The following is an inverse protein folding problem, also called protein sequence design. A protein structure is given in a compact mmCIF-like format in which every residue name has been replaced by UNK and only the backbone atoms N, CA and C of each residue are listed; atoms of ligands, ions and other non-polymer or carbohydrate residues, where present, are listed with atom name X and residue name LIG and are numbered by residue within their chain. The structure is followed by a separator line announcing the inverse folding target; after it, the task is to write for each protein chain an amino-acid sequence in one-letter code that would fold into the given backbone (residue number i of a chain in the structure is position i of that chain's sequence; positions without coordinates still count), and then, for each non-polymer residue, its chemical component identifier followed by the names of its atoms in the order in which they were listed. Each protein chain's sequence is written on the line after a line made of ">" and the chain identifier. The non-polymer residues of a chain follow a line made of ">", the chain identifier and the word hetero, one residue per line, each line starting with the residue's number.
data_IF_427509172463
#
_entry.id   IF_427509172463
#
_cell.length_a   1.000
_cell.length_b   1.000
_cell.length_c   1.000
_cell.angle_alpha   90.00
_cell.angle_beta   90.00
_cell.angle_gamma   90.00
#
_symmetry.space_group_name_H-M   'P 1'
#
loop_
_entity.id
_entity.type
_entity.pdbx_description
1 polymer ?
#
# COMPACT_ATOMS: atom_id res chain seq x y z
N UNK A 1 10.27 36.77 -70.74
CA UNK A 1 10.30 37.41 -70.02
C UNK A 1 9.42 36.20 -69.51
N UNK A 2 9.32 35.33 -68.01
CA UNK A 2 8.79 34.59 -67.18
C UNK A 2 9.52 34.75 -65.67
N UNK A 3 8.45 35.45 -64.95
CA UNK A 3 8.52 35.28 -63.84
C UNK A 3 8.26 34.46 -63.18
N UNK A 4 8.77 33.82 -62.26
CA UNK A 4 8.95 32.68 -60.89
C UNK A 4 7.73 32.95 -60.13
N UNK A 5 6.75 32.47 -60.06
CA UNK A 5 5.77 32.13 -58.78
C UNK A 5 7.21 31.41 -57.57
N UNK A 6 6.43 32.79 -56.39
CA UNK A 6 7.31 32.12 -55.12
C UNK A 6 5.77 31.32 -54.42
N UNK A 7 6.53 30.10 -54.08
CA UNK A 7 5.39 29.32 -53.11
C UNK A 7 5.66 29.50 -51.58
N UNK A 8 5.01 29.81 -50.74
CA UNK A 8 5.35 30.38 -49.52
C UNK A 8 4.65 28.85 -48.94
N UNK A 9 5.66 28.09 -48.32
CA UNK A 9 5.51 27.32 -47.67
C UNK A 9 5.26 27.37 -45.98
N UNK A 10 3.77 27.22 -46.01
CA UNK A 10 3.47 27.15 -44.45
C UNK A 10 4.33 25.96 -43.79
N UNK A 11 4.97 26.18 -42.75
CA UNK A 11 5.32 25.23 -42.16
C UNK A 11 4.48 24.65 -40.51
N UNK A 12 3.35 23.96 -40.42
CA UNK A 12 2.45 23.65 -39.61
C UNK A 12 3.67 23.17 -38.44
N UNK A 13 4.36 23.96 -37.57
CA UNK A 13 5.13 22.97 -36.53
C UNK A 13 3.63 22.59 -35.32
N UNK A 14 3.90 21.11 -35.62
CA UNK A 14 3.08 20.16 -34.76
C UNK A 14 3.93 20.13 -33.52
N UNK A 15 3.33 21.31 -32.07
CA UNK A 15 3.52 21.10 -30.91
C UNK A 15 3.49 19.89 -30.44
N UNK A 16 4.12 18.59 -30.00
CA UNK A 16 4.06 17.37 -28.99
C UNK A 16 3.91 18.16 -27.99
N UNK A 17 2.45 18.51 -27.46
CA UNK A 17 2.35 18.13 -26.21
C UNK A 17 2.35 17.18 -25.81
N UNK A 18 3.99 16.98 -24.70
CA UNK A 18 4.25 16.20 -23.94
C UNK A 18 3.17 15.67 -22.83
N UNK A 19 1.75 15.08 -22.98
CA UNK A 19 1.23 14.34 -21.99
C UNK A 19 2.08 13.80 -21.27
N UNK A 20 2.26 14.67 -19.74
CA UNK A 20 3.15 14.13 -18.63
C UNK A 20 2.04 12.79 -17.92
N UNK A 21 2.78 11.92 -18.29
CA UNK A 21 1.81 10.89 -16.98
C UNK A 21 1.17 11.27 -16.17
N UNK A 22 -0.66 11.06 -15.98
CA UNK A 22 -1.19 11.88 -15.40
C UNK A 22 -0.26 11.39 -13.52
N UNK A 23 -0.31 12.29 -13.45
CA UNK A 23 0.60 12.46 -11.49
C UNK A 23 -0.27 11.54 -11.06
N UNK A 24 0.48 10.30 -10.77
CA UNK A 24 -0.01 9.18 -9.82
C UNK A 24 -0.78 9.89 -8.21
N UNK A 25 -1.73 10.14 -8.20
CA UNK A 25 -2.16 10.56 -6.87
C UNK A 25 -1.50 9.74 -5.96
N UNK A 26 -1.15 10.31 -4.61
CA UNK A 26 -0.29 9.25 -3.52
C UNK A 26 -1.66 9.35 -2.71
N UNK A 27 -1.60 8.23 -2.10
CA UNK A 27 -2.95 7.14 -1.23
C UNK A 27 -3.05 8.41 -0.66
N UNK A 28 -4.20 9.05 -0.65
CA UNK A 28 -4.55 9.99 0.41
C UNK A 28 -5.40 10.07 1.97
N UNK A 29 -5.08 8.77 2.12
CA UNK A 29 -5.38 8.22 3.81
C UNK A 29 -3.99 8.03 3.75
N UNK A 30 -3.08 7.94 3.67
CA UNK A 30 -1.37 7.48 4.12
C UNK A 30 -0.76 8.24 3.75
N UNK A 31 -0.45 9.26 2.80
CA UNK A 31 0.06 10.60 2.77
C UNK A 31 0.18 11.75 4.11
N UNK A 32 -0.96 11.68 4.80
CA UNK A 32 -0.29 12.91 5.94
C UNK A 32 0.14 11.95 7.10
N UNK A 33 0.58 10.46 6.82
CA UNK A 33 1.22 10.11 7.80
C UNK A 33 2.39 9.37 7.69
N UNK A 34 3.14 9.88 5.88
CA UNK A 34 4.17 9.33 5.42
C UNK A 34 5.55 9.24 6.30
N UNK A 35 5.46 10.80 7.02
CA UNK A 35 6.60 10.82 7.89
C UNK A 35 6.82 9.80 8.98
N UNK A 36 5.67 9.69 9.88
CA UNK A 36 5.49 7.93 10.88
C UNK A 36 5.51 7.14 10.78
N UNK A 37 5.77 6.66 9.25
CA UNK A 37 5.94 5.58 8.95
C UNK A 37 7.38 4.97 9.13
N UNK A 38 7.33 3.70 9.70
CA UNK A 38 8.81 3.49 10.13
C UNK A 38 8.77 1.75 9.70
N UNK A 39 10.06 1.01 9.28
CA UNK A 39 10.29 0.10 9.00
C UNK A 39 11.63 -0.57 9.75
N UNK A 40 11.45 -2.50 10.08
CA UNK A 40 12.56 -3.03 10.49
C UNK A 40 13.46 -2.70 9.95
N UNK A 41 14.84 -2.54 10.51
CA UNK A 41 16.21 -2.74 9.99
C UNK A 41 17.06 -2.64 10.58
N UNK A 42 17.65 -4.29 10.23
CA UNK A 42 18.06 -5.14 11.45
C UNK A 42 17.23 -5.32 12.86
N UNK A 43 17.84 -4.71 14.29
CA UNK A 43 17.11 -5.05 15.01
C UNK A 43 16.53 -3.59 15.73
N UNK A 44 16.10 -2.72 14.38
CA UNK A 44 15.21 -1.92 15.09
C UNK A 44 14.44 -1.08 14.15
N UNK A 45 13.59 -0.36 14.39
CA UNK A 45 12.35 0.26 13.62
C UNK A 45 13.40 1.63 13.12
N UNK A 46 13.61 2.36 11.88
CA UNK A 46 13.99 3.25 11.22
C UNK A 46 12.62 4.16 10.39
N UNK A 47 13.19 5.56 10.24
CA UNK A 47 12.08 5.82 9.29
C UNK A 47 11.94 5.49 7.96
N UNK A 48 10.89 5.63 7.21
CA UNK A 48 10.33 4.51 5.86
C UNK A 48 10.64 5.70 5.26
N UNK A 49 11.45 5.19 4.15
CA UNK A 49 10.71 6.04 2.39
C UNK A 49 9.85 5.53 1.96
N UNK A 50 8.72 6.40 1.91
CA UNK A 50 7.12 6.10 1.53
C UNK A 50 7.04 6.85 -0.15
N UNK A 51 7.96 7.01 -0.97
CA UNK A 51 7.44 7.49 -1.94
C UNK A 51 6.89 6.84 -3.06
N UNK A 52 7.32 5.29 -3.30
CA UNK A 52 7.11 4.59 -3.96
C UNK A 52 5.73 4.07 -3.39
N UNK A 53 5.34 3.77 -1.85
CA UNK A 53 4.28 2.92 -1.14
C UNK A 53 3.17 3.95 -1.68
N UNK A 54 3.13 4.72 -1.21
CA UNK A 54 2.37 5.74 -1.76
C UNK A 54 1.93 5.89 -3.28
N UNK A 55 2.18 4.97 -3.96
CA UNK A 55 1.74 5.11 -5.37
C UNK A 55 1.23 3.73 -6.01
N UNK A 56 1.20 2.54 -5.14
CA UNK A 56 0.61 1.35 -4.89
C UNK A 56 -0.65 1.46 -5.22
N UNK A 57 -1.30 0.81 -6.11
CA UNK A 57 -2.35 1.07 -6.68
C UNK A 57 -3.94 -0.01 -5.53
N UNK A 58 -3.13 -0.78 -4.63
CA UNK A 58 -3.88 -1.33 -3.72
C UNK A 58 -2.98 -0.96 -2.00
N UNK A 59 -3.53 -0.43 -1.06
CA UNK A 59 -3.04 -1.06 0.32
C UNK A 59 -3.34 -1.46 1.32
N UNK A 60 -2.91 -2.67 1.60
CA UNK A 60 -3.59 -3.66 2.93
C UNK A 60 -3.00 -2.34 3.86
N UNK A 61 -4.21 -2.46 4.65
CA UNK A 61 -4.05 -2.12 6.10
C UNK A 61 -4.18 -3.14 7.38
N UNK A 62 -2.90 -4.01 7.77
CA UNK A 62 -3.22 -4.69 8.58
C UNK A 62 -2.92 -4.64 10.13
N UNK A 63 -4.51 -4.96 10.62
CA UNK A 63 -4.15 -4.37 11.90
C UNK A 63 -3.89 -6.21 12.33
N UNK A 64 -2.95 -5.60 13.79
CA UNK A 64 -2.41 -7.36 14.08
C UNK A 64 -1.92 -6.96 15.78
N UNK A 65 -1.41 -8.12 16.38
CA UNK A 65 -0.18 -7.87 17.48
C UNK A 65 -0.11 -9.49 17.46
N UNK A 66 1.32 -9.20 18.45
CA UNK A 66 2.32 -10.12 19.07
C UNK A 66 1.80 -11.33 20.04
N UNK A 67 0.30 -10.80 20.84
CA UNK A 67 0.27 -11.49 21.47
C UNK A 67 -1.41 -12.43 20.71
N UNK A 68 -2.08 -11.93 19.56
CA UNK A 68 -2.76 -12.54 19.31
C UNK A 68 -2.48 -13.80 18.58
N UNK A 69 -3.00 -15.22 18.88
CA UNK A 69 -2.41 -16.25 18.32
C UNK A 69 -2.84 -16.40 17.17
N UNK A 70 -4.16 -16.06 16.12
CA UNK A 70 -4.43 -15.87 15.15
C UNK A 70 -3.95 -14.81 14.16
N UNK A 71 -3.33 -13.91 14.66
CA UNK A 71 -2.21 -12.81 13.92
C UNK A 71 -0.97 -13.65 13.92
N UNK A 72 -0.59 -14.33 15.16
CA UNK A 72 0.80 -15.11 14.43
C UNK A 72 0.53 -16.33 13.54
N UNK A 73 -0.75 -16.96 13.50
CA UNK A 73 -1.13 -17.98 12.38
C UNK A 73 -1.44 -17.72 11.12
N UNK A 74 -1.54 -16.37 10.96
CA UNK A 74 -2.08 -15.84 9.78
C UNK A 74 -1.00 -14.67 8.93
N UNK A 75 -0.28 -14.44 9.82
CA UNK A 75 1.75 -13.37 9.43
C UNK A 75 2.28 -14.23 8.23
N UNK A 76 2.44 -15.16 8.30
CA UNK A 76 3.28 -15.85 7.63
C UNK A 76 2.50 -16.34 6.43
N UNK A 77 1.35 -16.09 6.04
CA UNK A 77 1.11 -16.19 4.72
C UNK A 77 0.99 -14.60 4.25
N UNK A 78 0.49 -13.71 4.87
CA UNK A 78 0.53 -12.27 4.52
C UNK A 78 2.16 -12.28 3.72
N UNK A 79 3.17 -12.84 4.94
CA UNK A 79 4.84 -12.49 3.88
C UNK A 79 4.57 -13.12 2.65
N UNK A 80 4.38 -14.20 3.14
CA UNK A 80 4.59 -15.11 1.71
C UNK A 80 4.35 -14.26 0.63
N UNK A 81 2.83 -13.81 0.65
CA UNK A 81 2.28 -13.24 -0.50
C UNK A 81 2.90 -12.20 -0.50
N UNK A 82 2.99 -10.87 0.04
CA UNK A 82 4.06 -10.04 0.07
C UNK A 82 4.99 -10.10 -0.88
N UNK A 83 6.12 -11.04 -0.52
CA UNK A 83 7.64 -11.37 -1.05
C UNK A 83 6.99 -12.12 -2.45
N UNK A 84 6.36 -12.57 -2.64
CA UNK A 84 6.00 -13.56 -4.06
C UNK A 84 5.18 -12.64 -5.01
N UNK A 85 4.75 -11.47 -4.86
CA UNK A 85 4.34 -10.35 -5.40
C UNK A 85 5.00 -10.52 -6.95
N UNK A 86 4.67 -9.98 -8.28
CA UNK A 86 5.61 -9.56 -9.43
C UNK A 86 5.79 -8.20 -9.08
N UNK A 87 6.74 -7.80 -9.57
CA UNK A 87 7.50 -6.40 -9.87
C UNK A 87 6.74 -5.37 -10.81
N UNK A 88 5.63 -4.57 -10.46
CA UNK A 88 5.31 -3.81 -11.83
C UNK A 88 3.91 -3.06 -11.02
N UNK A 89 3.19 -2.73 -11.81
CA UNK A 89 1.98 -1.55 -11.19
C UNK A 89 1.17 -1.98 -10.61
N UNK A 90 0.84 -3.73 -10.35
CA UNK A 90 -0.35 -4.00 -9.83
C UNK A 90 -0.11 -4.79 -8.38
N UNK A 91 0.90 -4.41 -7.73
CA UNK A 91 1.61 -4.54 -6.34
C UNK A 91 0.65 -4.11 -5.34
N UNK A 92 0.22 -4.59 -4.35
CA UNK A 92 -0.66 -4.39 -3.44
C UNK A 92 0.86 -3.47 -2.46
N UNK A 93 0.62 -2.42 -1.71
CA UNK A 93 1.53 -2.06 -0.41
C UNK A 93 0.63 -2.75 0.84
N UNK A 94 1.71 -3.16 2.40
CA UNK A 94 0.76 -3.02 3.35
C UNK A 94 1.47 -2.51 4.33
N UNK A 95 0.56 -1.57 5.12
CA UNK A 95 0.85 -0.84 6.45
C UNK A 95 0.57 -1.53 7.63
N UNK A 96 1.55 -2.28 8.45
CA UNK A 96 0.93 -2.14 9.76
C UNK A 96 0.52 -1.72 10.25
N UNK A 97 -0.63 -1.46 10.91
CA UNK A 97 -1.49 -1.04 12.05
C UNK A 97 -1.11 -1.74 13.64
N UNK A 98 -0.23 -1.55 14.16
CA UNK A 98 -0.29 -2.38 15.63
C UNK A 98 -1.36 -2.12 16.92
N UNK A 99 -1.67 -3.77 17.28
CA UNK A 99 -2.72 -3.49 18.47
C UNK A 99 -2.05 -4.07 19.44
N UNK A 100 -0.67 -4.06 19.42
CA UNK A 100 -0.03 -4.39 20.67
C UNK A 100 -0.13 -3.12 21.31
N UNK A 101 0.59 -3.52 23.40
CA UNK A 101 0.37 -2.86 24.07
C UNK A 101 1.39 -1.88 24.48
N UNK A 102 2.47 -2.16 23.68
CA UNK A 102 3.95 -1.34 23.90
C UNK A 102 4.64 -1.53 22.38
N UNK A 103 5.22 -0.78 21.99
CA UNK A 103 6.11 -0.55 21.00
C UNK A 103 7.58 -1.56 21.21
N UNK A 104 7.70 -2.19 22.15
CA UNK A 104 8.51 -3.32 22.43
C UNK A 104 7.74 -4.54 21.64
N UNK A 105 6.69 -4.70 22.37
CA UNK A 105 5.35 -5.96 21.64
C UNK A 105 5.33 -5.67 20.36
N UNK A 106 5.39 -4.61 20.16
CA UNK A 106 4.97 -3.97 18.25
C UNK A 106 6.44 -4.27 17.21
N UNK A 107 7.63 -4.46 17.98
CA UNK A 107 8.82 -4.52 17.63
C UNK A 107 8.96 -5.92 17.58
N UNK A 108 9.09 -6.60 18.67
CA UNK A 108 9.29 -8.04 18.77
C UNK A 108 8.15 -9.07 17.82
N UNK A 109 7.15 -8.67 17.56
CA UNK A 109 5.79 -9.48 16.84
C UNK A 109 6.33 -8.63 15.18
N UNK A 110 6.43 -7.50 14.44
CA UNK A 110 7.27 -7.08 13.40
C UNK A 110 8.57 -7.92 13.18
N UNK A 111 9.63 -8.12 13.90
CA UNK A 111 11.07 -8.87 14.17
C UNK A 111 10.95 -10.72 13.80
N UNK A 112 9.64 -11.49 14.91
CA UNK A 112 9.72 -12.79 14.59
C UNK A 112 8.61 -13.25 13.42
N UNK A 113 7.43 -12.24 12.51
CA UNK A 113 6.98 -12.56 11.27
C UNK A 113 8.10 -12.07 10.37
N UNK A 114 9.02 -11.47 10.88
CA UNK A 114 10.11 -11.10 9.51
C UNK A 114 9.02 -10.03 8.42
N UNK A 115 8.15 -9.23 8.34
CA UNK A 115 7.68 -7.75 8.50
C UNK A 115 8.07 -7.10 7.49
N UNK A 116 8.31 -7.29 6.63
CA UNK A 116 9.19 -6.25 5.46
C UNK A 116 8.85 -4.62 4.84
N UNK A 117 7.00 -4.83 5.14
CA UNK A 117 6.21 -3.48 4.75
C UNK A 117 6.36 -2.48 6.02
N UNK A 118 6.29 -1.46 5.89
CA UNK A 118 6.07 -0.25 6.85
C UNK A 118 4.90 -0.74 8.14
N UNK A 119 5.54 -0.27 9.18
CA UNK A 119 4.12 -0.38 9.93
C UNK A 119 3.93 1.54 10.63
N UNK A 120 2.76 2.06 11.27
CA UNK A 120 2.49 3.45 11.44
C UNK A 120 3.41 2.95 12.92
N UNK A 121 4.13 4.29 13.51
CA UNK A 121 5.30 4.79 15.15
C UNK A 121 4.05 4.18 15.57
N UNK A 122 4.45 3.50 16.64
CA UNK A 122 3.76 3.44 17.93
C UNK A 122 3.27 4.17 18.57
N UNK A 123 3.74 5.72 19.08
CA UNK A 123 3.65 6.53 19.63
C UNK A 123 2.33 7.44 18.54
N UNK A 124 2.21 7.38 17.40
CA UNK A 124 1.36 7.74 16.63
C UNK A 124 -0.10 7.60 16.40
N UNK A 125 -0.04 5.93 16.79
CA UNK A 125 -1.58 5.05 16.64
C UNK A 125 -2.44 5.50 17.47
N UNK A 126 -2.12 6.24 18.47
CA UNK A 126 -3.34 6.87 19.20
C UNK A 126 -4.28 8.04 18.64
N UNK A 127 -3.53 8.53 17.67
CA UNK A 127 -3.96 10.07 16.66
C UNK A 127 -4.49 9.56 15.70
N UNK A 128 -4.07 8.43 14.93
CA UNK A 128 -4.38 7.98 13.50
C UNK A 128 -5.60 7.59 13.49
N UNK A 129 -6.65 8.63 13.92
CA UNK A 129 -7.83 8.28 13.82
C UNK A 129 -8.42 8.00 12.60
N UNK A 130 -7.85 8.67 11.25
CA UNK A 130 -8.29 8.50 9.75
C UNK A 130 -8.26 6.51 9.51
N UNK A 131 -6.93 6.31 9.62
CA UNK A 131 -6.65 4.68 10.04
C UNK A 131 -7.57 3.85 10.57
N UNK A 132 -7.60 4.37 11.62
CA UNK A 132 -8.09 3.34 13.04
C UNK A 132 -9.93 3.43 12.42
N UNK A 133 -10.30 3.85 11.43
CA UNK A 133 -12.00 3.73 10.84
C UNK A 133 -11.76 2.74 9.60
N UNK A 134 -10.82 1.90 9.89
CA UNK A 134 -10.76 0.71 8.54
C UNK A 134 -10.54 -0.44 8.98
N UNK A 135 -10.72 -0.30 10.77
CA UNK A 135 -10.87 -1.24 11.41
C UNK A 135 -12.25 -1.94 11.50
N UNK A 136 -12.19 -3.19 11.62
CA UNK A 136 -13.55 -3.39 11.26
C UNK A 136 -14.73 -4.06 12.58
N UNK A 137 -13.34 -3.94 13.49
CA UNK A 137 -14.30 -4.02 15.12
C UNK A 137 -15.00 -5.75 15.78
N UNK A 138 -14.41 -6.40 14.55
CA UNK A 138 -14.82 -7.71 15.13
C UNK A 138 -13.47 -8.84 15.17
N UNK A 139 -12.37 -8.18 15.72
CA UNK A 139 -11.66 -8.67 16.12
C UNK A 139 -10.14 -8.21 15.36
N UNK A 140 -9.49 -9.52 15.55
CA UNK A 140 -7.84 -9.58 14.73
C UNK A 140 -7.30 -10.87 14.41
N UNK A 141 -6.41 -11.25 12.69
CA UNK A 141 -5.98 -10.32 12.18
C UNK A 141 -6.88 -9.20 11.60
N UNK A 142 -7.25 -8.38 11.20
CA UNK A 142 -8.11 -7.76 10.41
C UNK A 142 -7.55 -6.89 9.12
N UNK A 143 -7.50 -6.82 8.12
CA UNK A 143 -7.40 -6.93 6.69
C UNK A 143 -8.31 -5.87 6.04
N UNK A 144 -7.70 -4.35 5.79
CA UNK A 144 -8.96 -3.55 5.05
C UNK A 144 -8.14 -3.11 3.73
N UNK A 145 -8.25 -3.81 2.49
CA UNK A 145 -7.99 -3.15 1.60
C UNK A 145 -8.24 -1.83 0.83
N UNK A 146 -7.55 -1.34 0.59
CA UNK A 146 -8.24 0.14 0.05
C UNK A 146 -7.46 0.82 -1.25
N UNK A 147 -8.26 1.59 -1.91
CA UNK A 147 -7.43 2.41 -3.40
C UNK A 147 -6.29 3.45 -2.90
N UNK A 148 -6.73 4.00 -3.61
CA UNK A 148 -5.21 5.58 -2.96
C UNK A 148 -6.11 6.54 -2.74
N UNK A 149 -7.33 6.67 -2.95
CA UNK A 149 -8.86 7.51 -2.85
C UNK A 149 -8.78 6.74 -1.51
N UNK A 150 -8.60 6.13 -0.52
CA UNK A 150 -9.07 5.92 0.37
C UNK A 150 -10.41 4.85 0.69
N UNK A 151 -11.07 4.90 -0.89
CA UNK A 151 -12.29 3.57 -0.61
C UNK A 151 -11.82 2.14 -0.57
N UNK A 152 -12.62 1.59 0.51
CA UNK A 152 -12.92 0.48 1.33
C UNK A 152 -12.97 -0.72 0.15
N UNK A 153 -12.18 -1.49 -0.54
CA UNK A 153 -12.48 -2.27 -1.38
C UNK A 153 -12.80 -3.72 -0.94
N UNK A 154 -12.20 -3.94 0.28
CA UNK A 154 -12.38 -5.17 0.63
C UNK A 154 -12.07 -5.57 2.29
N UNK A 155 -12.57 -6.30 3.18
CA UNK A 155 -12.17 -6.40 4.59
C UNK A 155 -12.38 -7.39 5.03
N UNK A 156 -12.16 -7.69 5.78
CA UNK A 156 -11.91 -9.01 6.81
C UNK A 156 -12.85 -8.87 8.15
N UNK A 157 -13.40 -9.76 8.42
CA UNK A 157 -14.50 -9.83 10.04
C UNK A 157 -13.84 -10.40 10.85
N UNK A 158 -12.85 -11.68 10.58
CA UNK A 158 -12.55 -12.86 11.23
C UNK A 158 -11.02 -13.07 10.29
N UNK A 159 -10.83 -13.98 11.56
CA UNK A 159 -9.54 -14.89 10.98
C UNK A 159 -9.64 -15.19 9.61
N UNK A 160 -10.41 -16.63 9.72
CA UNK A 160 -10.88 -16.74 8.30
C UNK A 160 -10.77 -15.64 7.60
N UNK A 161 -11.76 -14.66 7.08
CA UNK A 161 -11.33 -13.78 6.17
C UNK A 161 -11.32 -12.91 5.63
N UNK A 162 -9.66 -13.01 7.07
CA UNK A 162 -7.99 -12.75 6.49
C UNK A 162 -7.97 -12.98 5.37
N UNK A 163 -7.78 -14.86 5.55
CA UNK A 163 -7.32 -15.55 4.92
C UNK A 163 -7.96 -15.27 3.02
N UNK A 164 -9.43 -15.48 3.11
CA UNK A 164 -9.98 -14.77 2.10
C UNK A 164 -10.02 -13.92 1.52
N UNK A 165 -9.46 -12.59 2.22
CA UNK A 165 -9.22 -11.22 1.29
C UNK A 165 -8.01 -11.73 0.93
N UNK A 166 -7.03 -11.94 1.53
CA UNK A 166 -5.77 -12.16 0.87
C UNK A 166 -5.43 -13.25 -0.59
N UNK A 167 -5.99 -14.16 -0.32
CA UNK A 167 -6.34 -14.96 -1.98
C UNK A 167 -7.50 -14.04 -2.80
N UNK A 168 -7.95 -13.38 -2.44
CA UNK A 168 -9.47 -12.32 -3.66
C UNK A 168 -8.20 -11.62 -3.94
N UNK A 169 -7.24 -10.87 -3.39
CA UNK A 169 -6.53 -10.01 -3.84
C UNK A 169 -5.42 -10.61 -4.93
N UNK A 170 -4.94 -11.74 -4.56
CA UNK A 170 -4.08 -12.18 -5.60
C UNK A 170 -4.52 -12.84 -6.47
N UNK A 171 -5.38 -13.18 -6.37
CA UNK A 171 -6.35 -13.55 -7.68
C UNK A 171 -6.48 -12.10 -8.85
N UNK A 172 -7.09 -11.37 -8.13
CA UNK A 172 -6.95 -9.52 -8.63
C UNK A 172 -5.38 -9.31 -9.62
N UNK A 173 -4.25 -9.49 -8.78
CA UNK A 173 -3.18 -9.43 -9.21
C UNK A 173 -2.28 -10.34 -10.77
N UNK A 174 -3.24 -11.65 -10.38
CA UNK A 174 -3.10 -12.40 -11.67
C UNK A 174 -4.05 -12.40 -12.67
N UNK A 175 -4.98 -11.55 -12.62
CA UNK A 175 -5.90 -11.43 -13.97
C UNK A 175 -5.03 -10.44 -14.95
N UNK A 176 -4.59 -10.26 -15.71
CA UNK A 176 -4.15 -9.79 -17.01
C UNK A 176 -5.66 -8.68 -17.22
N UNK A 177 -5.26 -7.77 -17.07
CA UNK A 177 -6.55 -6.42 -17.52
C UNK A 177 -6.97 -6.62 -18.98
N UNK A 178 -7.76 -7.16 -19.27
CA UNK A 178 -8.83 -7.07 -20.43
C UNK A 178 -8.87 -5.97 -20.85
N UNK A 179 -8.30 -5.49 -21.95
CA UNK A 179 -7.88 -4.08 -22.51
C UNK A 179 -9.20 -4.45 -23.59
#
# INVERSE_FOLDING_TARGET
>A
MKKPCLATALGLVFACQNLSPAAEVPNAIIAPHAKDLVVLQGEKLVPFESAQFLKAPYTIIYFGAGWCPDCRRFSPALVQAYNQQPNGADRFEVLFFSMDKSAEGMLKFIKSEKMLWPALAFDKLPTAEELKKYYSGHGIPCLSVIDPKGKLLLQSKSDQDAQEVLNALQDQARKPEIK
#
